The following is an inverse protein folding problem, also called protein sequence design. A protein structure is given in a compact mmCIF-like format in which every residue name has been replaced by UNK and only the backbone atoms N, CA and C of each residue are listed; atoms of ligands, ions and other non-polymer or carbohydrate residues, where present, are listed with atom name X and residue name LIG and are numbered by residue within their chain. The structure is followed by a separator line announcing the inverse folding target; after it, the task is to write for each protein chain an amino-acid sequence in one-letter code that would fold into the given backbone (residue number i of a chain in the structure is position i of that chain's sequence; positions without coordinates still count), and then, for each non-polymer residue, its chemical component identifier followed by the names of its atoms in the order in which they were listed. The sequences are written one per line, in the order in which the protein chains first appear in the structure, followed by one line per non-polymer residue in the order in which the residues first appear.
data_IF_252025821883
#
_entry.id   IF_252025821883
#
_cell.length_a   1.000
_cell.length_b   1.000
_cell.length_c   1.000
_cell.angle_alpha   90.00
_cell.angle_beta   90.00
_cell.angle_gamma   90.00
#
_symmetry.space_group_name_H-M   'P 1'
#
loop_
_entity.id
_entity.type
_entity.pdbx_description
1 polymer ?
#
# COMPACT_ATOMS: atom_id res chain seq x y z
N UNK A 1 49.70 16.40 -5.33
CA UNK A 1 48.71 16.32 -4.32
C UNK A 1 47.39 15.57 -4.40
N UNK A 2 46.65 16.21 -5.40
CA UNK A 2 45.53 15.95 -5.49
C UNK A 2 45.05 14.28 -5.85
N UNK A 3 46.67 14.01 -6.43
CA UNK A 3 46.00 12.52 -7.58
C UNK A 3 45.47 11.57 -6.34
N UNK A 4 46.21 10.98 -4.94
CA UNK A 4 45.67 10.18 -4.44
C UNK A 4 44.03 10.72 -3.57
N UNK A 5 43.68 11.39 -3.51
CA UNK A 5 42.22 11.73 -2.93
C UNK A 5 40.95 11.43 -4.03
N UNK A 6 41.80 11.45 -5.34
CA UNK A 6 40.73 11.38 -6.33
C UNK A 6 40.61 9.83 -6.51
N UNK A 7 41.78 9.29 -6.20
CA UNK A 7 41.90 7.47 -6.35
C UNK A 7 41.31 6.69 -5.47
N UNK A 8 41.38 7.24 -3.98
CA UNK A 8 40.27 7.19 -3.03
C UNK A 8 39.17 7.29 -3.22
N UNK A 9 38.38 8.47 -3.46
CA UNK A 9 36.98 8.66 -4.09
C UNK A 9 36.59 7.73 -4.93
N UNK A 10 37.27 7.62 -6.22
CA UNK A 10 36.87 6.20 -7.06
C UNK A 10 36.75 4.94 -5.81
N UNK A 11 37.91 4.66 -5.50
CA UNK A 11 37.68 3.31 -4.67
C UNK A 11 36.81 3.21 -3.89
N UNK A 12 36.23 4.28 -3.40
CA UNK A 12 35.15 4.08 -2.58
C UNK A 12 33.29 3.94 -3.01
N UNK A 13 33.80 5.10 -4.31
CA UNK A 13 32.49 4.76 -4.92
C UNK A 13 32.13 3.29 -5.83
N UNK A 14 33.29 2.78 -6.67
CA UNK A 14 33.40 1.63 -7.09
C UNK A 14 33.59 0.55 -5.63
N UNK A 15 33.96 0.73 -4.86
CA UNK A 15 33.86 -0.22 -3.64
C UNK A 15 32.07 -0.21 -2.65
N UNK A 16 31.43 0.92 -2.73
CA UNK A 16 29.94 0.87 -2.71
C UNK A 16 29.63 0.58 -3.79
N UNK A 17 29.45 0.59 -4.76
CA UNK A 17 28.96 0.10 -6.15
C UNK A 17 29.07 -1.52 -6.38
N UNK A 18 30.25 -2.25 -5.46
CA UNK A 18 30.42 -3.45 -5.46
C UNK A 18 29.59 -4.06 -4.25
N UNK A 19 29.37 -3.54 -3.48
CA UNK A 19 28.52 -3.80 -1.59
C UNK A 19 27.03 -3.80 -2.35
N UNK A 20 26.72 -2.88 -2.77
CA UNK A 20 25.17 -2.57 -3.30
C UNK A 20 25.06 -3.73 -4.13
N UNK A 21 25.99 -3.99 -5.05
CA UNK A 21 25.38 -5.40 -5.61
C UNK A 21 25.81 -6.88 -5.07
N UNK A 22 25.99 -7.24 -4.12
CA UNK A 22 26.37 -8.15 -3.20
C UNK A 22 25.94 -8.33 -1.97
N UNK A 23 24.92 -7.64 -2.18
CA UNK A 23 24.02 -7.49 -0.63
C UNK A 23 22.64 -7.89 -1.68
N UNK A 24 22.12 -9.40 -1.21
CA UNK A 24 20.85 -9.61 -2.11
C UNK A 24 19.77 -9.38 -1.15
N UNK A 25 19.14 -7.97 -1.39
CA UNK A 25 18.05 -7.57 -0.25
C UNK A 25 17.44 -8.26 -0.53
N UNK A 26 16.63 -9.21 -1.51
CA UNK A 26 15.60 -10.39 -1.22
C UNK A 26 16.20 -11.53 -0.08
N UNK A 27 17.10 -12.09 0.14
CA UNK A 27 18.07 -12.28 1.00
C UNK A 27 17.33 -11.61 2.53
N UNK A 28 17.87 -10.55 2.67
CA UNK A 28 17.35 -9.27 3.46
C UNK A 28 16.39 -9.27 3.96
N UNK A 29 15.50 -8.88 3.37
CA UNK A 29 13.91 -8.89 3.22
C UNK A 29 13.30 -9.85 3.83
N UNK A 30 12.36 -9.66 5.20
CA UNK A 30 12.09 -10.26 6.12
C UNK A 30 13.14 -11.19 6.48
N UNK A 31 14.39 -11.21 6.76
CA UNK A 31 14.85 -12.45 7.34
C UNK A 31 14.44 -12.84 8.74
N UNK A 32 14.81 -14.50 8.90
CA UNK A 32 14.33 -14.63 10.04
C UNK A 32 14.32 -14.06 11.06
N UNK A 33 15.92 -13.48 11.20
CA UNK A 33 16.23 -12.58 11.98
C UNK A 33 15.53 -11.58 12.57
N UNK A 34 15.09 -10.92 11.29
CA UNK A 34 14.32 -9.72 11.82
C UNK A 34 12.96 -9.86 12.18
N UNK A 35 11.89 -10.77 11.52
CA UNK A 35 10.60 -11.24 12.11
C UNK A 35 10.72 -12.02 13.49
N UNK A 36 11.60 -12.30 13.81
CA UNK A 36 12.23 -13.11 15.74
C UNK A 36 11.80 -11.91 16.52
N UNK A 37 13.16 -10.79 15.70
CA UNK A 37 13.26 -9.99 16.52
C UNK A 37 12.32 -8.55 16.82
N UNK A 38 11.88 -8.54 15.32
CA UNK A 38 10.87 -7.41 15.48
C UNK A 38 9.25 -7.23 15.37
N UNK A 39 9.25 -8.92 14.94
CA UNK A 39 7.66 -9.26 15.24
C UNK A 39 7.03 -9.03 13.29
N UNK A 40 8.05 -8.86 12.79
CA UNK A 40 7.69 -9.01 11.14
C UNK A 40 7.12 -7.88 10.74
N UNK A 41 5.96 -8.24 9.40
CA UNK A 41 5.14 -7.18 8.51
C UNK A 41 4.26 -6.79 9.86
N UNK A 42 3.99 -5.60 10.17
CA UNK A 42 2.94 -4.63 10.49
C UNK A 42 2.44 -4.01 9.37
N UNK A 43 0.89 -3.88 9.91
CA UNK A 43 0.20 -3.19 9.03
C UNK A 43 -1.36 -2.47 9.31
N UNK A 44 -1.69 -1.18 8.98
CA UNK A 44 -2.56 -0.50 9.28
C UNK A 44 -4.33 -0.90 8.59
N UNK A 45 -4.26 -1.72 8.15
CA UNK A 45 -5.91 -2.19 7.52
C UNK A 45 -7.16 -1.93 8.37
N UNK A 46 -7.20 -2.28 9.35
CA UNK A 46 -8.17 -1.38 10.01
C UNK A 46 -8.75 -0.46 9.88
N UNK A 47 -7.49 0.69 10.33
CA UNK A 47 -7.64 2.37 10.41
C UNK A 47 -8.13 2.90 9.22
N UNK A 48 -7.21 2.33 8.41
CA UNK A 48 -7.12 2.72 6.81
C UNK A 48 -8.77 2.91 6.13
N UNK A 49 -9.09 1.34 6.67
CA UNK A 49 -10.90 0.74 5.91
C UNK A 49 -11.45 1.54 6.78
N UNK A 50 -11.39 2.14 7.93
CA UNK A 50 -12.33 2.75 9.01
C UNK A 50 -12.46 4.52 8.21
N UNK A 51 -11.58 4.61 7.80
CA UNK A 51 -10.87 6.26 7.16
C UNK A 51 -11.93 5.75 5.75
N UNK A 52 -11.59 5.03 4.91
CA UNK A 52 -11.95 4.85 3.69
C UNK A 52 -13.90 4.68 3.67
N UNK A 53 -14.66 4.21 4.90
CA UNK A 53 -15.97 3.81 4.82
C UNK A 53 -16.52 4.97 5.11
N UNK A 54 -16.08 6.51 5.82
CA UNK A 54 -16.81 7.84 5.83
C UNK A 54 -16.42 8.94 4.75
N UNK A 55 -15.56 8.36 4.04
CA UNK A 55 -15.01 9.56 2.26
C UNK A 55 -16.84 9.64 1.83
N UNK A 56 -17.27 10.63 1.50
CA UNK A 56 -18.21 11.15 0.74
C UNK A 56 -18.03 10.84 -0.97
N UNK A 57 -19.62 9.96 -1.07
CA UNK A 57 -19.64 9.63 -2.10
C UNK A 57 -20.11 8.23 -2.15
N UNK A 58 -20.73 7.40 -3.42
CA UNK A 58 -20.60 5.90 -3.48
C UNK A 58 -19.45 5.43 -4.03
N UNK A 59 -19.26 4.51 -3.04
CA UNK A 59 -18.13 3.75 -3.09
C UNK A 59 -18.20 2.06 -2.52
N UNK A 60 -17.62 1.54 -2.76
CA UNK A 60 -17.18 -0.15 -2.38
C UNK A 60 -16.03 -0.43 -1.47
N UNK A 61 -15.65 -0.67 -0.63
CA UNK A 61 -14.75 -1.46 -0.13
C UNK A 61 -14.30 -2.72 -0.07
N UNK A 62 -13.43 -3.44 -0.73
CA UNK A 62 -13.08 -4.69 -0.38
C UNK A 62 -11.30 -4.75 0.07
N UNK A 63 -11.05 -5.89 1.01
CA UNK A 63 -10.08 -5.81 2.11
C UNK A 63 -9.56 -7.20 1.82
N UNK A 64 -7.86 -7.49 1.80
CA UNK A 64 -7.53 -8.41 1.80
C UNK A 64 -7.32 -8.91 0.29
N UNK A 65 -8.12 -8.29 -0.91
CA UNK A 65 -8.11 -8.91 -2.11
C UNK A 65 -6.84 -9.51 -2.51
N UNK A 66 -7.04 -10.58 -2.98
CA UNK A 66 -5.99 -11.80 -3.72
C UNK A 66 -6.43 -12.26 -5.15
N UNK A 67 -5.33 -12.48 -5.61
CA UNK A 67 -5.42 -12.38 -6.87
C UNK A 67 -4.37 -13.68 -7.29
N UNK A 68 -4.70 -15.10 -7.98
CA UNK A 68 -3.22 -15.99 -7.90
C UNK A 68 -2.85 -15.52 -9.92
N UNK A 69 -1.85 -15.26 -10.24
CA UNK A 69 -1.64 -14.98 -11.83
C UNK A 69 -1.10 -16.03 -12.13
N UNK A 70 -0.58 -16.16 -13.33
CA UNK A 70 0.28 -16.94 -13.98
C UNK A 70 1.92 -16.60 -13.60
N UNK A 71 2.37 -14.96 -12.87
CA UNK A 71 3.50 -14.55 -12.42
C UNK A 71 3.64 -14.68 -11.31
N UNK A 72 2.67 -14.57 -10.22
CA UNK A 72 2.56 -15.50 -9.39
C UNK A 72 1.77 -14.76 -8.43
N UNK A 73 1.08 -14.64 -6.72
CA UNK A 73 0.55 -13.71 -6.46
C UNK A 73 0.56 -12.78 -6.27
N UNK A 74 -0.91 -11.89 -6.81
CA UNK A 74 -0.73 -10.54 -6.79
C UNK A 74 -1.73 -10.05 -4.96
N UNK A 75 -1.57 -9.38 -4.45
CA UNK A 75 -2.23 -8.97 -3.19
C UNK A 75 -2.17 -7.21 -2.59
N UNK A 76 -3.58 -6.69 -2.57
CA UNK A 76 -3.39 -5.32 -2.07
C UNK A 76 -4.48 -5.01 -0.77
N UNK A 77 -3.77 -4.25 0.61
CA UNK A 77 -4.61 -4.23 1.52
C UNK A 77 -6.36 -4.36 1.17
N UNK A 78 -6.60 -2.86 1.03
CA UNK A 78 -7.58 -2.13 0.86
C UNK A 78 -7.46 -1.72 -0.75
N UNK A 79 -9.30 -1.96 -1.49
CA UNK A 79 -9.43 -1.44 -2.34
C UNK A 79 -10.58 -0.41 -2.25
N UNK A 80 -10.72 0.85 -2.96
CA UNK A 80 -11.87 1.13 -2.40
C UNK A 80 -12.30 1.74 -4.19
N UNK A 81 -13.74 1.34 -4.45
CA UNK A 81 -13.87 1.54 -5.83
C UNK A 81 -15.47 2.72 -5.70
N UNK A 82 -14.68 3.98 -6.27
CA UNK A 82 -15.32 5.13 -6.32
C UNK A 82 -15.59 5.42 -7.22
N UNK A 83 -16.94 6.54 -7.63
CA UNK A 83 -17.07 7.29 -8.34
C UNK A 83 -16.37 8.06 -9.30
N UNK A 84 -15.21 7.90 -8.64
CA UNK A 84 -13.82 9.10 -9.41
C UNK A 84 -12.85 8.15 -9.97
N UNK A 85 -12.66 6.68 -9.51
CA UNK A 85 -11.94 6.10 -10.13
C UNK A 85 -11.76 4.69 -9.11
N UNK A 86 -10.63 3.68 -8.96
CA UNK A 86 -10.39 2.50 -7.99
C UNK A 86 -9.01 3.07 -7.49
N UNK A 87 -9.05 2.93 -6.11
CA UNK A 87 -7.82 3.53 -5.47
C UNK A 87 -7.21 2.20 -4.60
N UNK A 88 -6.26 1.87 -4.92
CA UNK A 88 -5.49 0.73 -4.23
C UNK A 88 -4.67 1.06 -3.52
N UNK A 89 -4.59 -0.06 -1.75
CA UNK A 89 -3.75 0.79 -1.03
C UNK A 89 -2.96 -0.71 -0.76
N UNK A 90 -1.88 0.02 -0.31
CA UNK A 90 -0.79 -0.95 0.50
C UNK A 90 -0.56 -0.43 1.86
N UNK A 91 -1.00 -1.48 3.00
CA UNK A 91 -0.64 -0.41 4.43
C UNK A 91 0.82 -1.03 5.02
N UNK A 92 1.30 0.03 5.76
CA UNK A 92 2.48 -0.47 6.91
C UNK A 92 2.39 0.36 7.86
N UNK A 93 2.51 -0.54 9.12
CA UNK A 93 2.73 -0.35 10.29
C UNK A 93 3.88 -0.33 11.06
N UNK A 94 5.39 0.71 10.84
CA UNK A 94 6.42 0.43 10.76
C UNK A 94 7.09 1.66 11.81
N UNK A 95 8.14 1.15 12.67
CA UNK A 95 8.81 2.77 13.15
C UNK A 95 9.73 2.36 12.20
N UNK A 96 10.57 3.69 13.36
CA UNK A 96 11.81 4.29 12.34
C UNK A 96 11.75 4.96 10.98
N UNK A 97 13.24 4.98 10.24
CA UNK A 97 13.43 5.80 9.19
C UNK A 97 12.72 4.91 7.85
N UNK A 98 11.94 5.55 6.47
CA UNK A 98 11.74 4.68 5.31
C UNK A 98 12.54 5.27 4.20
N UNK A 99 13.11 4.37 3.79
CA UNK A 99 13.68 5.21 2.54
C UNK A 99 13.61 4.29 1.22
N UNK A 100 13.68 4.86 0.39
CA UNK A 100 13.57 3.96 -1.28
C UNK A 100 13.38 4.76 -2.25
N UNK A 101 13.34 4.64 -3.51
CA UNK A 101 12.88 4.83 -4.41
C UNK A 101 11.58 4.52 -5.06
N UNK A 102 10.65 5.12 -6.40
CA UNK A 102 9.68 4.29 -6.78
C UNK A 102 10.10 3.06 -6.98
N UNK A 103 11.37 3.29 -8.02
CA UNK A 103 11.46 1.79 -9.41
C UNK A 103 12.73 1.39 -8.11
N UNK A 104 12.99 1.26 -7.47
CA UNK A 104 13.58 0.58 -6.01
C UNK A 104 12.69 -0.46 -6.21
N UNK A 105 13.28 -2.01 -6.22
CA UNK A 105 12.69 -3.29 -6.35
C UNK A 105 12.11 -3.51 -4.21
N UNK A 106 13.34 -3.07 -3.48
CA UNK A 106 13.07 -2.44 -2.23
C UNK A 106 13.54 -1.72 -1.33
N UNK A 107 12.26 -1.24 -0.53
CA UNK A 107 12.56 0.03 0.01
C UNK A 107 13.46 -0.46 1.74
N UNK A 108 14.12 0.48 2.31
CA UNK A 108 14.42 0.28 3.54
C UNK A 108 13.93 0.58 4.44
N UNK A 109 13.72 0.02 6.02
CA UNK A 109 13.81 0.74 6.96
C UNK A 109 14.43 0.44 7.88
N UNK A 110 14.86 1.73 8.67
CA UNK A 110 15.90 1.89 9.63
C UNK A 110 15.58 2.29 10.82
N UNK A 111 15.63 1.10 11.92
CA UNK A 111 15.45 1.12 13.35
C UNK A 111 16.67 1.56 14.14
N UNK A 112 16.82 2.36 14.99
CA UNK A 112 17.65 2.71 16.39
C UNK A 112 17.71 1.23 17.06
N UNK A 113 18.90 0.93 17.63
CA UNK A 113 18.95 -0.38 18.44
C UNK A 113 19.86 -0.27 19.26
N UNK A 114 20.14 1.44 19.49
CA UNK A 114 20.93 2.10 20.50
C UNK A 114 21.38 3.38 20.28
N UNK A 115 22.71 3.57 20.93
CA UNK A 115 22.64 5.52 21.03
C UNK A 115 23.53 5.45 19.73
N UNK A 116 23.97 4.85 18.90
CA UNK A 116 24.72 4.13 17.94
C UNK A 116 24.73 3.10 16.66
N UNK A 117 23.93 2.60 17.35
CA UNK A 117 23.69 1.23 16.22
C UNK A 117 22.03 1.35 15.72
N UNK A 118 21.98 1.10 14.52
CA UNK A 118 20.47 1.03 13.81
C UNK A 118 20.54 -0.66 12.98
N UNK A 119 19.66 -1.31 13.09
CA UNK A 119 19.54 -2.31 12.23
C UNK A 119 18.23 -1.80 11.12
N UNK A 120 18.86 -2.78 9.51
CA UNK A 120 18.23 -2.34 8.56
C UNK A 120 17.74 -4.07 8.30
N UNK A 121 15.79 -3.04 8.02
CA UNK A 121 14.89 -4.14 7.73
C UNK A 121 14.81 -4.06 5.83
N UNK A 122 14.59 -4.48 4.78
CA UNK A 122 14.53 -4.52 3.44
C UNK A 122 12.72 -5.24 3.28
N UNK A 123 11.82 -4.32 2.72
CA UNK A 123 11.04 -4.75 2.61
C UNK A 123 10.36 -4.63 0.68
N UNK A 124 9.75 -5.24 0.05
CA UNK A 124 9.04 -5.24 -1.01
C UNK A 124 8.80 -3.81 -1.18
N UNK A 125 9.12 -3.10 -2.31
CA UNK A 125 8.11 -1.62 -2.77
C UNK A 125 6.70 -1.85 -2.97
N UNK A 126 5.92 -0.83 -2.06
CA UNK A 126 4.40 -0.91 -2.14
C UNK A 126 4.00 -0.91 -3.26
N UNK A 127 4.56 0.13 -4.24
CA UNK A 127 4.18 0.37 -5.66
C UNK A 127 4.26 -0.67 -6.70
N UNK A 128 5.58 -0.72 -6.45
CA UNK A 128 5.89 -2.49 -7.00
C UNK A 128 4.41 -3.68 -6.93
N UNK A 129 4.03 -3.45 -5.74
CA UNK A 129 3.52 -4.58 -5.51
C UNK A 129 1.76 -4.00 -5.82
N UNK A 130 1.02 -2.82 -6.07
CA UNK A 130 0.65 -2.33 -6.53
C UNK A 130 0.17 -2.45 -7.50
N UNK A 131 1.34 -2.00 -8.71
CA UNK A 131 1.09 -2.04 -9.63
C UNK A 131 0.80 -3.95 -10.32
N UNK A 132 1.58 -4.53 -9.86
CA UNK A 132 1.14 -5.97 -10.12
C UNK A 132 -0.09 -6.12 -9.79
N UNK A 133 -0.81 -5.68 -9.27
CA UNK A 133 -2.01 -6.00 -8.29
C UNK A 133 -3.05 -5.40 -9.58
N UNK A 134 -3.03 -4.16 -9.85
CA UNK A 134 -3.66 -2.84 -10.86
C UNK A 134 -3.34 -3.67 -12.01
N UNK A 135 -2.77 -4.46 -12.51
CA UNK A 135 -2.10 -5.59 -13.73
C UNK A 135 -2.86 -6.49 -13.97
N UNK A 136 -3.61 -6.86 -12.46
CA UNK A 136 -4.42 -8.39 -12.65
C UNK A 136 -5.50 -7.80 -12.51
N UNK A 137 -5.79 -6.86 -12.05
CA UNK A 137 -7.63 -6.19 -12.38
C UNK A 137 -7.93 -5.42 -13.47
N UNK A 138 -7.01 -4.87 -14.47
CA UNK A 138 -6.92 -4.99 -15.65
C UNK A 138 -7.21 -5.64 -16.63
N UNK A 139 -6.52 -6.94 -16.22
CA UNK A 139 -7.13 -8.26 -16.66
C UNK A 139 -8.56 -8.91 -16.50
N UNK A 140 -8.83 -8.51 -15.63
CA UNK A 140 -10.37 -8.76 -15.08
C UNK A 140 -10.95 -8.14 -15.50
N UNK A 141 -11.37 -6.66 -16.34
CA UNK A 141 -11.90 -5.49 -16.40
C UNK A 141 -10.74 -5.24 -18.05
N UNK A 142 -11.14 -6.10 -18.98
CA UNK A 142 -10.61 -6.07 -20.39
C UNK A 142 -10.91 -4.96 -21.09
N UNK A 143 -12.55 -5.06 -20.88
CA UNK A 143 -13.46 -3.77 -21.64
C UNK A 143 -13.18 -2.49 -20.94
N UNK A 144 -12.82 -1.83 -19.85
CA UNK A 144 -12.57 -0.61 -19.16
C UNK A 144 -11.65 -0.20 -18.79
N UNK A 145 -10.15 -0.06 -19.95
CA UNK A 145 -9.13 0.12 -20.30
C UNK A 145 -8.91 2.03 -19.81
N UNK A 146 -10.46 2.24 -19.83
CA UNK A 146 -10.53 3.77 -19.51
C UNK A 146 -10.60 4.05 -17.32
N UNK A 147 -10.53 3.38 -17.37
CA UNK A 147 -11.19 3.35 -15.81
C UNK A 147 -9.51 3.56 -15.16
N UNK A 148 -9.14 4.94 -14.51
CA UNK A 148 -8.20 5.30 -13.62
C UNK A 148 -8.17 4.80 -12.39
N UNK A 149 -6.82 4.39 -12.17
CA UNK A 149 -6.25 3.50 -10.91
C UNK A 149 -5.18 4.40 -10.16
N UNK A 150 -5.55 4.67 -8.97
CA UNK A 150 -4.74 5.83 -7.97
C UNK A 150 -4.10 4.62 -7.28
N UNK A 151 -2.70 4.20 -6.90
CA UNK A 151 -1.80 4.05 -5.65
C UNK A 151 -1.51 4.77 -4.74
N UNK A 152 -1.55 4.01 -3.44
CA UNK A 152 -1.49 4.77 -2.24
C UNK A 152 -0.44 3.91 -1.42
N UNK A 153 0.31 4.05 -0.90
CA UNK A 153 1.19 3.32 0.09
C UNK A 153 0.90 3.98 1.59
N UNK A 154 0.11 3.73 2.39
CA UNK A 154 0.11 4.36 3.64
C UNK A 154 0.80 3.61 4.48
N UNK A 155 1.39 4.46 5.45
CA UNK A 155 2.28 4.57 6.63
C UNK A 155 1.79 4.83 8.01
N UNK A 156 1.86 3.90 9.05
CA UNK A 156 1.09 4.24 10.55
C UNK A 156 2.02 5.28 10.63
N UNK A 157 1.87 5.97 12.18
CA UNK A 157 2.53 7.06 12.52
C UNK A 157 3.77 6.97 13.38
N UNK A 158 4.44 5.69 13.28
CA UNK A 158 5.56 4.90 14.25
C UNK A 158 7.15 5.57 13.03
N UNK A 159 6.73 5.90 12.03
CA UNK A 159 8.24 6.20 11.12
C UNK A 159 7.91 7.59 10.33
N UNK A 160 8.51 7.79 10.19
CA UNK A 160 9.91 8.83 9.22
C UNK A 160 9.48 8.72 8.15
N UNK A 161 9.12 9.28 7.02
CA UNK A 161 9.25 8.91 5.48
C UNK A 161 9.90 9.82 5.04
N UNK A 162 11.08 9.46 4.39
CA UNK A 162 11.87 10.14 3.55
C UNK A 162 11.45 10.59 2.11
N UNK A 163 10.52 9.28 2.00
CA UNK A 163 10.07 9.47 0.22
C UNK A 163 8.87 10.32 0.12
N UNK A 164 8.34 11.11 1.44
CA UNK A 164 6.62 11.34 0.69
C UNK A 164 6.75 12.82 -0.10
N UNK A 165 8.01 13.03 -0.32
CA UNK A 165 8.17 14.11 -1.50
C UNK A 165 8.30 13.06 -2.88
N UNK A 166 8.14 12.31 -2.98
CA UNK A 166 7.58 11.24 -4.34
C UNK A 166 6.32 11.22 -4.40
N UNK A 167 5.46 11.36 -3.95
CA UNK A 167 4.01 11.53 -4.03
C UNK A 167 3.50 12.89 -5.80
N UNK A 168 2.54 11.80 -6.49
CA UNK A 168 2.25 12.55 -7.76
C UNK A 168 0.53 12.59 -8.02
N UNK A 169 -0.26 12.94 -9.02
CA UNK A 169 -1.21 12.99 -9.21
C UNK A 169 -2.02 10.80 -9.07
N UNK A 170 -1.18 10.17 -9.20
CA UNK A 170 -1.52 8.46 -9.40
C UNK A 170 -1.17 7.83 -7.93
N UNK A 171 0.08 8.53 -7.37
CA UNK A 171 0.86 7.66 -6.64
C UNK A 171 0.93 8.29 -5.72
N UNK A 172 0.62 8.29 -4.05
CA UNK A 172 0.55 9.01 -2.93
C UNK A 172 1.50 7.89 -1.63
N UNK A 173 2.70 8.52 -1.50
CA UNK A 173 3.00 8.48 -0.17
C UNK A 173 2.83 9.27 0.90
N UNK A 174 1.79 8.29 2.23
CA UNK A 174 1.64 9.58 2.80
C UNK A 174 1.04 8.51 4.70
N UNK A 175 1.48 9.43 4.93
CA UNK A 175 0.94 8.55 6.51
C UNK A 175 -0.74 8.28 6.82
N UNK A 176 -0.76 7.67 7.45
CA UNK A 176 -2.62 7.05 7.71
C UNK A 176 -3.18 8.18 8.71
N UNK A 177 -2.62 9.29 8.98
CA UNK A 177 -3.26 10.35 9.47
C UNK A 177 -3.78 11.14 8.22
N UNK A 178 -2.67 10.95 7.25
CA UNK A 178 -3.19 12.25 6.73
C UNK A 178 -4.09 11.31 5.36
N UNK A 179 -4.63 10.25 5.71
CA UNK A 179 -5.52 9.52 4.05
C UNK A 179 -7.00 10.38 4.16
N UNK A 180 -7.44 11.00 4.90
CA UNK A 180 -8.60 11.58 5.04
C UNK A 180 -8.50 12.19 4.02
N UNK A 181 -7.95 13.41 4.54
CA UNK A 181 -7.82 14.66 3.83
C UNK A 181 -6.89 14.98 2.26
N UNK A 182 -6.37 13.47 1.99
CA UNK A 182 -5.80 13.67 0.96
C UNK A 182 -7.09 12.31 -0.12
N UNK A 183 -7.63 11.80 0.35
CA UNK A 183 -8.52 11.40 -0.20
C UNK A 183 -9.65 11.98 -0.26
N UNK A 184 -9.96 12.87 0.41
CA UNK A 184 -10.92 14.37 0.20
C UNK A 184 -10.71 15.21 -1.14
N UNK A 185 -9.15 15.49 -1.06
CA UNK A 185 -8.21 15.98 -1.92
C UNK A 185 -8.26 15.37 -3.80
N UNK A 186 -8.21 14.02 -3.78
CA UNK A 186 -8.54 13.66 -4.82
C UNK A 186 -9.91 13.26 -5.38
N UNK A 187 -10.28 13.26 -4.65
CA UNK A 187 -11.60 12.98 -5.22
C UNK A 187 -12.95 14.23 -5.86
N UNK A 188 -12.48 15.44 -4.97
CA UNK A 188 -13.20 16.58 -5.17
C UNK A 188 -12.19 17.18 -6.40
N UNK A 189 -11.23 16.78 -6.92
CA UNK A 189 -10.35 17.56 -8.26
C UNK A 189 -10.77 16.86 -9.27
N UNK A 190 -11.53 14.96 -8.92
CA UNK A 190 -11.57 14.93 -9.99
C UNK A 190 -13.21 14.64 -10.47
N UNK A 191 -13.22 14.46 -11.71
CA UNK A 191 -14.90 14.08 -12.33
C UNK A 191 -15.45 13.16 -11.44
N UNK A 192 -16.15 13.01 -11.19
CA UNK A 192 -17.34 11.79 -11.04
C UNK A 192 -17.60 11.08 -12.41
N UNK A 193 -17.86 9.83 -13.19
CA UNK A 193 -17.98 9.17 -14.15
C UNK A 193 -18.54 7.82 -14.10
N UNK A 194 -18.43 7.31 -12.73
CA UNK A 194 -18.73 5.99 -12.43
C UNK A 194 -19.90 6.03 -11.80
N UNK A 195 -21.02 5.08 -12.28
CA UNK A 195 -22.29 4.73 -12.10
C UNK A 195 -22.41 3.98 -10.48
N UNK A 196 -23.30 3.67 -9.61
CA UNK A 196 -23.26 2.79 -8.95
C UNK A 196 -23.15 1.88 -9.50
N UNK A 197 -24.14 0.77 -10.42
CA UNK A 197 -24.03 -0.21 -11.38
C UNK A 197 -22.86 -0.32 -12.03
N UNK A 198 -22.18 0.63 -12.45
CA UNK A 198 -20.26 0.16 -13.02
C UNK A 198 -19.72 -0.28 -11.96
N UNK A 199 -20.03 0.59 -10.49
CA UNK A 199 -18.69 0.61 -9.28
C UNK A 199 -19.21 -1.65 -8.86
N UNK A 200 -21.01 -1.76 -8.83
CA UNK A 200 -21.11 -3.08 -8.23
C UNK A 200 -20.62 -3.83 -9.28
N UNK A 201 -20.25 -3.85 -10.80
CA UNK A 201 -20.17 -4.72 -11.56
C UNK A 201 -18.51 -4.98 -11.55
N UNK A 202 -17.85 -3.95 -11.52
CA UNK A 202 -16.02 -4.19 -11.04
C UNK A 202 -16.09 -4.69 -9.75
N UNK A 203 -16.81 -4.51 -8.63
CA UNK A 203 -17.18 -5.24 -7.04
C UNK A 203 -17.04 -6.58 -7.91
N UNK A 204 -18.05 -7.31 -8.32
CA UNK A 204 -18.47 -8.66 -8.34
C UNK A 204 -17.72 -8.96 -9.32
N UNK A 205 -17.16 -8.82 -10.52
CA UNK A 205 -15.84 -9.18 -11.27
C UNK A 205 -14.66 -9.34 -10.65
N UNK A 206 -14.38 -8.49 -9.86
CA UNK A 206 -12.88 -8.83 -8.78
C UNK A 206 -12.71 -9.79 -7.50
N UNK A 207 -14.70 -9.71 -7.18
CA UNK A 207 -14.35 -10.82 -5.77
C UNK A 207 -14.75 -11.99 -6.72
N UNK A 208 -14.99 -12.42 -7.74
CA UNK A 208 -15.38 -13.61 -8.66
C UNK A 208 -14.29 -14.95 -8.57
N UNK A 209 -13.19 -14.04 -8.83
CA UNK A 209 -11.78 -15.12 -9.05
C UNK A 209 -11.34 -15.14 -7.35
N UNK A 210 -11.66 -14.33 -6.23
CA UNK A 210 -10.64 -14.75 -4.94
C UNK A 210 -11.57 -16.16 -4.65
N UNK A 211 -12.53 -17.11 -5.14
CA UNK A 211 -12.88 -17.86 -4.57
C UNK A 211 -12.14 -19.48 -5.48
N UNK A 212 -11.66 -18.91 -6.78
CA UNK A 212 -11.37 -20.32 -7.36
C UNK A 212 -10.18 -21.56 -7.12
N UNK A 213 -9.65 -20.97 -5.90
CA UNK A 213 -8.52 -22.36 -5.02
C UNK A 213 -8.07 -22.00 -3.81
N UNK A 214 -8.78 -21.31 -2.86
CA UNK A 214 -8.35 -21.58 -1.62
C UNK A 214 -9.26 -22.35 -0.85
N UNK A 215 -9.20 -23.42 -0.81
CA UNK A 215 -9.84 -24.49 0.45
C UNK A 215 -8.38 -24.34 1.66
N UNK A 216 -8.95 -23.23 2.19
CA UNK A 216 -7.89 -23.01 3.37
C UNK A 216 -8.50 -22.07 4.02
N UNK A 217 -8.93 -22.27 5.25
CA UNK A 217 -10.10 -21.40 6.32
C UNK A 217 -10.56 -19.90 6.36
N UNK A 218 -11.37 -19.82 6.55
CA UNK A 218 -12.53 -18.54 6.34
C UNK A 218 -11.99 -18.04 8.03
N UNK A 219 -11.52 -17.06 7.87
CA UNK A 219 -11.91 -15.98 9.05
C UNK A 219 -12.95 -15.33 8.75
N UNK A 220 -13.72 -14.88 9.77
CA UNK A 220 -15.10 -14.61 9.82
C UNK A 220 -15.20 -13.06 8.78
N UNK A 221 -15.67 -12.77 7.68
CA UNK A 221 -16.20 -11.54 7.04
C UNK A 221 -16.99 -10.98 8.12
N UNK A 222 -16.93 -9.89 8.79
CA UNK A 222 -17.62 -8.97 9.34
C UNK A 222 -18.60 -8.29 8.26
N UNK A 223 -19.66 -8.82 8.44
CA UNK A 223 -20.83 -7.67 7.48
C UNK A 223 -20.82 -6.79 7.99
N UNK A 224 -20.14 -5.35 7.48
CA UNK A 224 -20.96 -4.60 7.92
C UNK A 224 -22.13 -3.68 7.30
N UNK A 225 -22.92 -4.87 6.74
CA UNK A 225 -24.27 -4.19 5.80
C UNK A 225 -25.06 -4.00 7.06
N UNK A 226 -25.11 -4.16 8.67
CA UNK A 226 -26.55 -3.79 9.31
C UNK A 226 -26.08 -3.21 10.64
N UNK A 227 -26.12 -2.31 10.90
CA UNK A 227 -26.26 -1.64 12.28
C UNK A 227 -26.10 0.26 11.59
N UNK A 228 -27.31 0.62 11.19
CA UNK A 228 -28.02 1.44 11.79
C UNK A 228 -28.70 2.14 12.59
N UNK A 229 -28.53 2.18 13.68
CA UNK A 229 -29.69 2.91 14.87
C UNK A 229 -30.64 3.96 14.15
N UNK A 230 -32.05 3.47 13.36
CA UNK A 230 -33.09 4.69 13.17
C UNK A 230 -33.42 4.68 14.78
N UNK A 231 -33.85 6.25 14.92
CA UNK A 231 -33.66 6.63 16.00
C UNK A 231 -34.04 8.37 16.11
N UNK A 232 -34.56 9.24 15.33
CA UNK A 232 -35.27 10.28 15.65
C UNK A 232 -36.23 9.71 17.13
N UNK A 233 -35.90 10.46 18.05
CA UNK A 233 -36.62 11.01 19.11
C UNK A 233 -37.25 12.34 19.76
N UNK A 234 -37.70 13.63 18.75
CA UNK A 234 -37.75 14.44 19.40
C UNK A 234 -38.59 13.93 20.90
N UNK A 235 -38.15 14.91 22.19
CA UNK A 235 -38.72 15.18 23.29
C UNK A 235 -38.54 16.81 24.09
N UNK A 236 -39.49 17.59 24.23
CA UNK A 236 -39.70 18.70 24.33
C UNK A 236 -39.90 18.76 25.69
N UNK A 237 -39.34 19.42 26.45
CA UNK A 237 -39.68 19.67 28.19
C UNK A 237 -39.08 20.22 28.94
#
# INVERSE_FOLDING_TARGET
MISWLVLILMAVYFYHGYLSRRLDRRKLSHSSYYDVAYGGEKKCVDQAAAILKDVGGYGKLMLDWHYLSENGPASADVILLHETGVYVLETKDYGGWISGNPEDEYWVQTLETGKYTSCQNYFYNPFLKLSGCIECMKKELPDMKWLPYYSLAVFGGGCELENAGLSDGERKIIYLKQLSYTMYGMIRSSRKFLSRQVIDEIYDRLQGRETTETGLDKSPRLDYSKNRPDGRKAVSG
#
